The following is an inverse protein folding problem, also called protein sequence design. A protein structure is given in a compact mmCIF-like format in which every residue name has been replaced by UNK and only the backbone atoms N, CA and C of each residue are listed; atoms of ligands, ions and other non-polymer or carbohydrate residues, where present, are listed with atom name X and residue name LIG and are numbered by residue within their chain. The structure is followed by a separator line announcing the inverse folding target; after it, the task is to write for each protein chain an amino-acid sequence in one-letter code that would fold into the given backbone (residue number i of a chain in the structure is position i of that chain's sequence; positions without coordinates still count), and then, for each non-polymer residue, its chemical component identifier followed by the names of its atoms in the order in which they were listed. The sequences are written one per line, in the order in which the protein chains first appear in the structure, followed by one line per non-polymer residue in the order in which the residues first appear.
data_IF_834556615137
#
_entry.id   IF_834556615137
#
_cell.length_a   1.000
_cell.length_b   1.000
_cell.length_c   1.000
_cell.angle_alpha   90.00
_cell.angle_beta   90.00
_cell.angle_gamma   90.00
#
_symmetry.space_group_name_H-M   'P 1'
#
loop_
_entity.id
_entity.type
_entity.pdbx_description
1 polymer ?
#
# COMPACT_ATOMS: atom_id res chain seq x y z
N UNK A 1 4.71 -17.40 1.06
CA UNK A 1 4.80 -16.99 -0.43
C UNK A 1 4.64 -15.81 0.05
N UNK A 2 5.53 -14.89 -0.48
CA UNK A 2 5.25 -13.13 -0.29
C UNK A 2 4.73 -12.54 -1.62
N UNK A 3 4.25 -11.22 -1.71
CA UNK A 3 3.79 -10.65 -2.91
C UNK A 3 4.94 -9.97 -3.23
N UNK A 4 5.24 -10.13 -4.64
CA UNK A 4 5.90 -9.39 -5.34
C UNK A 4 4.82 -8.09 -6.48
N UNK A 5 5.15 -6.77 -6.39
CA UNK A 5 4.77 -5.94 -7.14
C UNK A 5 5.75 -5.85 -8.41
N UNK A 6 5.44 -5.99 -9.28
CA UNK A 6 6.43 -5.37 -10.49
C UNK A 6 5.86 -4.17 -11.99
N UNK A 7 7.21 -4.35 -12.87
CA UNK A 7 6.39 -3.59 -14.16
C UNK A 7 7.43 -4.40 -15.13
N UNK A 8 7.11 -4.63 -16.20
CA UNK A 8 8.30 -5.59 -17.31
C UNK A 8 8.38 -4.93 -18.10
N UNK A 9 9.33 -4.91 -19.10
CA UNK A 9 9.33 -4.53 -20.03
C UNK A 9 8.98 -5.43 -21.22
N UNK A 10 9.49 -4.60 -22.70
CA UNK A 10 8.93 -5.36 -23.57
C UNK A 10 9.43 -7.18 -23.68
N UNK A 11 10.65 -7.45 -23.08
CA UNK A 11 11.02 -8.32 -23.07
C UNK A 11 10.37 -9.33 -22.07
N UNK A 12 9.80 -8.65 -21.19
CA UNK A 12 9.22 -9.51 -19.80
C UNK A 12 10.41 -9.68 -19.24
N UNK A 13 11.17 -8.52 -19.04
CA UNK A 13 12.19 -8.50 -17.75
C UNK A 13 11.57 -7.87 -16.62
N UNK A 14 12.21 -7.79 -15.46
CA UNK A 14 11.41 -6.54 -14.89
C UNK A 14 12.46 -5.03 -14.60
N UNK A 15 12.15 -4.16 -14.57
CA UNK A 15 12.26 -2.88 -14.83
C UNK A 15 12.21 -2.59 -13.58
N UNK A 16 11.05 -2.55 -12.57
CA UNK A 16 11.61 -2.25 -11.12
C UNK A 16 10.44 -3.08 -10.31
N UNK A 17 10.42 -3.40 -9.31
CA UNK A 17 9.44 -4.34 -8.33
C UNK A 17 9.65 -3.88 -6.87
N UNK A 18 8.82 -4.31 -5.93
CA UNK A 18 8.90 -4.40 -4.54
C UNK A 18 8.41 -5.14 -4.18
N UNK A 19 9.15 -5.96 -3.32
CA UNK A 19 9.02 -7.05 -2.22
C UNK A 19 8.18 -6.45 -1.36
N UNK A 20 6.78 -6.80 -1.02
CA UNK A 20 6.02 -6.30 -0.30
C UNK A 20 5.59 -7.19 0.89
N UNK A 21 6.63 -8.26 0.33
CA UNK A 21 6.95 -9.23 2.06
C UNK A 21 5.57 -10.27 1.78
N UNK A 22 4.69 -10.59 2.67
CA UNK A 22 3.53 -11.98 2.94
C UNK A 22 2.79 -11.15 2.86
N UNK A 23 1.50 -11.95 2.15
CA UNK A 23 0.42 -11.37 1.64
C UNK A 23 -0.53 -10.90 2.67
N UNK A 24 -0.15 -11.19 3.90
CA UNK A 24 -1.03 -10.86 5.50
C UNK A 24 -0.21 -9.24 5.73
N UNK A 25 0.85 -9.11 5.00
CA UNK A 25 1.24 -7.51 5.38
C UNK A 25 0.17 -6.62 4.54
N UNK A 26 0.50 -7.20 3.47
CA UNK A 26 -0.58 -6.23 2.53
C UNK A 26 -1.99 -5.92 2.58
N UNK A 27 -2.63 -7.49 3.07
CA UNK A 27 -4.20 -7.17 3.77
C UNK A 27 -4.16 -6.43 4.65
N UNK A 28 -3.37 -6.29 5.34
CA UNK A 28 -2.97 -5.55 6.70
C UNK A 28 -3.27 -4.03 6.42
N UNK A 29 -2.21 -3.88 5.82
CA UNK A 29 -2.27 -2.34 4.94
C UNK A 29 -4.05 -1.86 4.42
N UNK A 30 -4.45 -2.91 3.32
CA UNK A 30 -6.00 -2.83 2.66
C UNK A 30 -7.06 -2.63 3.72
N UNK A 31 -6.90 -3.57 5.25
CA UNK A 31 -7.71 -3.79 6.00
C UNK A 31 -7.94 -2.47 7.20
N UNK A 32 -6.59 -1.63 6.92
CA UNK A 32 -6.48 -0.66 8.08
C UNK A 32 -6.81 0.80 7.10
N UNK A 33 -6.61 1.07 5.53
CA UNK A 33 -7.13 1.65 4.78
C UNK A 33 -8.77 1.57 4.69
N UNK A 34 -9.58 0.17 4.49
CA UNK A 34 -11.15 0.25 4.86
C UNK A 34 -11.88 0.89 6.02
N UNK A 35 -10.80 0.27 7.15
CA UNK A 35 -11.43 1.11 8.12
C UNK A 35 -11.32 3.01 8.68
N UNK A 36 -10.42 3.78 7.47
CA UNK A 36 -10.51 4.92 7.80
C UNK A 36 -11.89 5.39 6.51
N UNK A 37 -12.33 4.35 5.84
CA UNK A 37 -13.38 4.46 4.71
C UNK A 37 -14.68 4.55 5.59
N UNK A 38 -15.80 5.55 5.09
CA UNK A 38 -16.91 5.09 5.82
C UNK A 38 -17.65 3.53 5.10
N UNK A 39 -17.04 3.00 4.70
CA UNK A 39 -17.48 2.08 3.64
C UNK A 39 -18.12 0.24 4.92
N UNK A 40 -17.14 0.65 5.71
CA UNK A 40 -17.66 -0.48 6.65
C UNK A 40 -18.51 -0.69 7.78
N UNK A 41 -18.87 -1.69 7.82
CA UNK A 41 -20.33 -1.55 8.68
C UNK A 41 -20.26 -0.65 10.28
N UNK A 42 -19.16 -0.95 10.61
CA UNK A 42 -18.48 -0.23 12.17
C UNK A 42 -18.91 1.22 11.71
N UNK A 43 -18.61 1.70 11.04
CA UNK A 43 -18.42 3.17 10.39
C UNK A 43 -19.93 3.60 9.91
N UNK A 44 -20.69 3.07 9.38
CA UNK A 44 -21.96 3.06 9.04
C UNK A 44 -22.78 3.47 10.96
N UNK A 45 -22.28 2.50 11.82
CA UNK A 45 -23.58 2.02 13.16
C UNK A 45 -22.89 3.37 13.71
N UNK A 46 -21.67 3.68 13.31
CA UNK A 46 -21.24 4.74 14.59
C UNK A 46 -21.15 6.50 13.79
N UNK A 47 -21.45 5.98 12.26
CA UNK A 47 -21.98 7.79 11.86
C UNK A 47 -20.19 8.53 11.38
N UNK A 48 -19.35 7.44 11.27
CA UNK A 48 -18.07 7.92 11.37
C UNK A 48 -17.51 8.26 9.75
N UNK A 49 -17.55 9.66 9.57
CA UNK A 49 -17.08 10.19 8.43
C UNK A 49 -15.54 9.41 7.63
N UNK A 50 -15.27 9.23 6.45
CA UNK A 50 -14.27 8.78 5.42
C UNK A 50 -13.25 9.68 6.10
N UNK A 51 -11.99 9.07 6.71
CA UNK A 51 -10.82 10.38 6.54
C UNK A 51 -10.30 10.86 5.05
N UNK A 52 -10.29 9.71 4.12
CA UNK A 52 -10.27 10.43 3.07
C UNK A 52 -11.00 11.41 1.97
N UNK A 53 -10.81 11.94 1.07
CA UNK A 53 -11.70 12.45 0.24
C UNK A 53 -12.33 11.22 -1.44
N UNK A 54 -11.10 10.73 -1.56
CA UNK A 54 -11.46 9.54 -2.45
C UNK A 54 -12.02 8.28 -1.88
N UNK A 55 -12.66 7.57 -2.80
CA UNK A 55 -13.35 6.95 -2.12
C UNK A 55 -12.59 5.03 -1.80
N UNK A 56 -10.96 5.89 -2.37
CA UNK A 56 -10.14 4.29 -2.30
C UNK A 56 -10.23 3.31 -3.12
N UNK A 57 -11.30 2.99 -4.25
CA UNK A 57 -11.64 2.04 -5.01
C UNK A 57 -10.60 1.55 -5.62
N UNK A 58 -9.66 2.00 -6.24
CA UNK A 58 -8.40 1.03 -7.14
C UNK A 58 -7.65 0.28 -6.04
N UNK A 59 -7.35 1.05 -4.73
CA UNK A 59 -6.42 -0.48 -4.30
C UNK A 59 -7.23 -1.40 -3.26
N UNK A 60 -9.01 -0.94 -3.05
CA UNK A 60 -10.03 -1.62 -2.11
C UNK A 60 -10.45 -2.74 -3.13
N UNK A 61 -10.74 -2.53 -4.40
CA UNK A 61 -11.56 -4.22 -5.09
C UNK A 61 -10.31 -4.63 -5.89
N UNK A 62 -9.15 -4.41 -6.13
CA UNK A 62 -8.25 -5.55 -6.54
C UNK A 62 -7.92 -6.51 -5.81
N UNK A 63 -7.85 -7.86 -6.56
CA UNK A 63 -7.19 -9.10 -5.97
C UNK A 63 -6.43 -8.48 -4.94
N UNK A 64 -5.64 -9.39 -3.92
CA UNK A 64 -4.98 -8.94 -3.13
C UNK A 64 -3.35 -9.75 -3.65
N UNK A 65 -3.81 -10.70 -4.33
CA UNK A 65 -2.47 -11.91 -5.09
C UNK A 65 -2.35 -11.96 -6.07
N UNK A 66 -2.95 -11.67 -7.15
CA UNK A 66 -3.14 -11.92 -8.50
C UNK A 66 -3.88 -10.45 -9.16
N UNK A 67 -3.35 -10.71 -10.90
CA UNK A 67 -3.78 -9.70 -11.92
C UNK A 67 -2.57 -8.43 -11.70
N UNK A 68 -3.36 -7.19 -12.24
CA UNK A 68 -2.57 -5.94 -12.63
C UNK A 68 -3.03 -4.94 -12.44
N UNK A 69 -2.90 -3.60 -11.95
CA UNK A 69 -3.30 -2.61 -12.51
C UNK A 69 -2.69 -1.94 -13.54
N UNK A 70 -3.71 -1.80 -14.79
CA UNK A 70 -3.17 -0.79 -15.95
C UNK A 70 -2.85 0.72 -15.42
N UNK A 71 -2.43 0.81 -16.69
CA UNK A 71 -1.77 2.69 -16.54
C UNK A 71 -3.00 3.92 -16.21
N UNK A 72 -3.96 3.89 -16.53
CA UNK A 72 -5.10 4.68 -15.97
C UNK A 72 -5.23 4.27 -14.76
N UNK A 73 -5.22 2.77 -14.34
CA UNK A 73 -5.69 2.59 -12.91
C UNK A 73 -4.39 3.30 -11.47
N UNK A 74 -3.21 3.13 -12.04
CA UNK A 74 -2.26 3.10 -12.13
C UNK A 74 -2.39 4.66 -11.68
N UNK A 75 -2.59 5.69 -12.39
CA UNK A 75 -3.11 6.96 -12.03
C UNK A 75 -3.67 7.24 -10.81
N UNK A 76 -4.83 6.43 -10.97
CA UNK A 76 -5.70 6.82 -9.70
C UNK A 76 -5.02 6.30 -8.56
N UNK A 77 -4.09 4.94 -8.34
CA UNK A 77 -4.07 4.63 -7.59
C UNK A 77 -2.87 5.49 -6.97
N UNK A 78 -2.44 5.93 -7.69
CA UNK A 78 -1.30 7.05 -7.13
C UNK A 78 -2.02 8.53 -6.47
N UNK A 79 -3.15 9.00 -6.85
CA UNK A 79 -3.82 9.52 -6.48
C UNK A 79 -4.24 9.63 -4.96
N UNK A 80 -4.95 8.13 -4.82
CA UNK A 80 -5.04 7.55 -3.68
C UNK A 80 -4.16 7.39 -2.60
N UNK A 81 -2.80 6.77 -2.82
CA UNK A 81 -1.25 6.44 -2.10
C UNK A 81 -1.05 8.17 -1.83
N UNK A 82 -1.22 9.40 -1.98
CA UNK A 82 -0.88 10.46 -1.85
C UNK A 82 -1.80 10.90 -0.57
N UNK A 83 -3.03 10.80 -0.97
CA UNK A 83 -3.95 10.74 0.16
C UNK A 83 -3.59 10.44 1.21
N UNK A 84 -3.29 8.95 1.09
CA UNK A 84 -3.03 7.94 2.29
C UNK A 84 -1.87 8.57 2.66
N UNK A 85 -0.88 8.76 2.37
CA UNK A 85 0.36 9.37 3.21
C UNK A 85 -0.06 10.41 3.94
N UNK A 86 -0.61 11.24 3.54
CA UNK A 86 -0.53 12.89 4.07
C UNK A 86 -1.48 12.39 5.17
N UNK A 87 -3.02 11.57 5.47
CA UNK A 87 -3.73 11.11 6.50
C UNK A 87 -2.82 10.21 7.22
N UNK A 88 -1.85 9.20 7.15
CA UNK A 88 -1.41 8.33 7.87
C UNK A 88 0.25 9.24 8.63
N UNK A 89 0.78 9.91 8.09
CA UNK A 89 2.06 10.42 8.25
C UNK A 89 1.72 11.75 9.73
N UNK A 90 0.42 11.88 9.68
CA UNK A 90 -0.32 12.51 10.87
C UNK A 90 -1.18 11.73 12.04
N UNK A 91 -0.97 10.71 11.55
CA UNK A 91 -1.65 9.51 12.33
C UNK A 91 -0.30 8.83 13.79
N UNK A 92 -0.83 8.89 14.85
CA UNK A 92 -0.08 7.90 16.21
C UNK A 92 0.48 6.48 15.41
N UNK A 93 1.09 5.77 15.37
CA UNK A 93 1.56 4.50 15.38
C UNK A 93 0.45 3.62 15.86
N UNK A 94 0.53 2.69 15.02
CA UNK A 94 -0.35 1.28 15.20
C UNK A 94 0.20 0.25 15.72
N UNK A 95 0.26 -0.33 17.17
CA UNK A 95 0.75 -0.84 18.06
C UNK A 95 0.81 -2.39 17.49
N UNK A 96 -0.37 -3.25 17.44
CA UNK A 96 -0.48 -4.10 16.72
C UNK A 96 -0.12 -4.38 15.17
N UNK A 97 0.12 -3.39 14.37
CA UNK A 97 0.86 -3.49 13.27
C UNK A 97 2.85 -3.68 13.21
N UNK A 98 2.83 -2.77 14.29
CA UNK A 98 4.20 -2.80 14.84
C UNK A 98 4.80 -4.18 15.42
N UNK A 99 4.07 -5.16 16.16
CA UNK A 99 4.04 -5.90 17.09
C UNK A 99 3.54 -7.08 15.62
N UNK A 100 3.38 -7.20 14.66
CA UNK A 100 3.17 -7.57 13.65
C UNK A 100 4.78 -7.91 13.09
N UNK A 101 5.22 -6.99 12.97
CA UNK A 101 6.49 -6.81 12.31
C UNK A 101 7.89 -6.70 13.36
N UNK A 102 7.81 -6.48 14.53
CA UNK A 102 8.82 -6.03 15.50
C UNK A 102 10.01 -7.15 14.72
N UNK A 103 10.40 -8.09 14.27
CA UNK A 103 11.12 -8.52 13.99
C UNK A 103 12.19 -8.05 12.99
N UNK A 104 11.70 -7.47 11.87
CA UNK A 104 11.63 -6.41 11.11
C UNK A 104 12.08 -4.99 11.49
N UNK A 105 11.75 -4.33 12.45
CA UNK A 105 11.62 -2.77 12.86
C UNK A 105 13.07 -3.69 13.83
N UNK A 106 12.97 -4.32 14.69
CA UNK A 106 14.58 -4.74 15.35
C UNK A 106 15.38 -4.72 14.81
N UNK A 107 15.12 -6.01 13.91
CA UNK A 107 16.72 -6.15 12.89
C UNK A 107 17.57 -4.42 12.33
N UNK A 108 16.32 -3.73 11.55
CA UNK A 108 16.56 -2.80 11.08
C UNK A 108 17.04 -1.54 12.14
N UNK A 109 16.41 -1.28 13.43
CA UNK A 109 16.57 -0.51 14.43
C UNK A 109 15.66 0.85 14.16
N UNK A 110 14.60 0.41 13.34
CA UNK A 110 13.55 1.38 13.27
C UNK A 110 12.37 1.62 14.57
N UNK A 111 12.10 2.77 15.12
CA UNK A 111 11.28 3.07 16.08
C UNK A 111 10.39 4.06 14.84
N UNK A 112 8.88 3.39 14.34
CA UNK A 112 7.57 4.48 13.79
C UNK A 112 7.18 5.51 14.63
N UNK A 113 7.57 6.83 13.67
CA UNK A 113 7.01 7.95 14.68
C UNK A 113 5.63 8.17 14.43
N UNK A 114 4.89 7.12 13.38
CA UNK A 114 3.48 7.96 12.84
C UNK A 114 2.91 6.61 11.97
N UNK A 115 1.72 6.49 11.59
CA UNK A 115 1.01 5.36 10.67
C UNK A 115 1.89 4.79 9.49
N UNK A 116 2.16 5.65 8.65
CA UNK A 116 2.81 5.91 7.36
C UNK A 116 4.31 5.00 7.74
N UNK A 117 4.99 5.09 8.85
CA UNK A 117 6.66 4.12 9.12
C UNK A 117 6.45 3.01 9.41
N UNK A 118 4.99 2.60 10.09
CA UNK A 118 4.45 1.26 10.28
C UNK A 118 4.33 0.66 9.26
N UNK A 119 4.05 0.94 7.79
CA UNK A 119 4.24 0.20 6.68
C UNK A 119 5.15 0.12 5.76
N UNK A 120 6.63 -0.95 6.11
CA UNK A 120 7.66 -0.81 5.41
C UNK A 120 7.82 -2.48 4.55
N UNK A 121 8.53 -2.05 3.90
CA UNK A 121 8.83 -3.67 3.20
C UNK A 121 9.72 -4.90 3.84
N UNK A 122 10.09 -5.91 3.56
CA UNK A 122 11.35 -6.59 3.63
C UNK A 122 12.41 -6.03 3.62
N UNK A 123 13.24 -5.20 2.59
CA UNK A 123 13.83 -4.34 2.40
C UNK A 123 14.17 -3.28 2.97
N UNK A 124 13.37 -3.10 4.18
CA UNK A 124 13.14 -1.64 4.95
C UNK A 124 12.77 -0.22 4.11
N UNK A 125 11.86 -0.33 3.18
CA UNK A 125 11.72 0.76 2.59
C UNK A 125 10.23 0.91 2.88
N UNK A 126 9.62 2.29 2.99
CA UNK A 126 8.54 2.60 3.24
C UNK A 126 7.51 2.26 2.04
N UNK A 127 6.11 1.61 2.34
CA UNK A 127 5.69 0.79 1.74
C UNK A 127 5.16 1.53 0.54
N UNK A 128 4.24 2.68 1.18
CA UNK A 128 3.91 4.29 0.98
C UNK A 128 4.28 4.37 -0.67
N UNK A 129 5.62 4.91 -0.33
CA UNK A 129 6.83 5.98 -1.35
C UNK A 129 7.19 4.74 -2.04
N UNK A 130 7.35 3.22 -2.01
CA UNK A 130 7.85 2.40 -2.97
C UNK A 130 6.58 2.35 -3.67
N UNK A 131 5.02 2.38 -3.78
CA UNK A 131 4.05 1.91 -4.23
C UNK A 131 4.24 3.64 -5.52
N UNK A 132 4.31 4.20 -4.52
CA UNK A 132 4.06 5.63 -5.69
C UNK A 132 5.34 5.86 -6.63
N UNK A 133 6.85 5.61 -6.78
CA UNK A 133 7.28 5.38 -7.41
C UNK A 133 7.32 3.81 -8.34
N UNK A 134 6.48 3.25 -8.19
CA UNK A 134 6.08 2.24 -9.36
C UNK A 134 4.99 2.89 -9.92
N UNK A 135 3.89 3.39 -9.63
CA UNK A 135 2.90 3.63 -10.22
C UNK A 135 3.70 4.93 -10.77
N UNK A 136 4.05 5.58 -10.42
CA UNK A 136 5.54 7.52 -11.42
C UNK A 136 5.70 6.17 -12.57
N UNK A 137 6.57 4.83 -12.46
CA UNK A 137 7.24 4.31 -13.76
C UNK A 137 6.03 3.96 -14.76
N UNK A 138 5.35 2.53 -13.82
CA UNK A 138 4.11 2.58 -14.50
C UNK A 138 3.67 3.15 -15.58
N UNK A 139 3.44 4.74 -15.45
CA UNK A 139 2.64 6.10 -16.28
C UNK A 139 4.04 6.69 -17.08
N UNK A 140 4.86 6.68 -16.71
CA UNK A 140 5.96 7.05 -17.43
C UNK A 140 6.25 5.99 -18.28
N UNK A 141 6.68 4.76 -18.57
CA UNK A 141 6.90 3.66 -19.44
C UNK A 141 5.81 3.27 -19.50
N UNK A 142 4.63 3.85 -19.94
CA UNK A 142 2.90 3.19 -20.66
C UNK A 142 3.05 1.92 -19.97
N UNK A 143 2.96 1.24 -18.93
CA UNK A 143 2.96 -0.04 -18.57
C UNK A 143 2.29 -0.72 -17.01
N UNK A 144 1.16 -1.69 -17.10
CA UNK A 144 0.50 -2.12 -16.00
C UNK A 144 2.15 -2.67 -15.18
N UNK A 145 1.43 -2.03 -13.89
CA UNK A 145 1.55 -2.72 -12.11
C UNK A 145 1.32 -4.47 -12.57
N UNK A 146 2.34 -4.93 -12.40
CA UNK A 146 2.21 -6.11 -11.86
C UNK A 146 2.11 -7.30 -10.70
N UNK A 147 1.15 -8.16 -9.85
CA UNK A 147 0.91 -9.02 -8.80
C UNK A 147 1.67 -10.07 -9.32
N UNK A 148 2.42 -10.39 -8.34
CA UNK A 148 3.37 -12.21 -8.61
C UNK A 148 3.64 -12.82 -7.56
#
# INVERSE_FOLDING_TARGET
MGLYLCIFDEDGEDICGVEVGLYNYFEEFRCLISKYTNKGLASKILKRKSRFTLPMTTLLNHSDCDGSWNVDECVQLKMELQEIKQVFMNELPDLSIIELKQDIFKFYGIKPENLFECFIDSDCEFRIDRLLELCDLAIQENRSMMFQ
#
